data_IF_234428840671
#
_entry.id   IF_234428840671
#
_cell.length_a   1.000
_cell.length_b   1.000
_cell.length_c   1.000
_cell.angle_alpha   90.00
_cell.angle_beta   90.00
_cell.angle_gamma   90.00
#
_symmetry.space_group_name_H-M   'P 1'
#
loop_
_entity.id
_entity.type
_entity.pdbx_description
1 polymer ?
#
# COMPACT_ATOMS: atom_id res chain seq x y z
N UNK A 1 11.05 19.77 22.36
CA UNK A 1 9.72 19.00 22.19
C UNK A 1 9.21 17.88 21.46
N UNK A 2 9.34 17.62 19.48
CA UNK A 2 9.30 16.38 18.96
C UNK A 2 10.01 14.92 19.71
N UNK A 3 11.26 15.50 20.26
CA UNK A 3 11.68 14.20 20.42
C UNK A 3 11.30 13.63 22.19
N UNK A 4 10.77 15.03 22.86
CA UNK A 4 9.93 14.44 24.06
C UNK A 4 8.53 13.28 23.59
N UNK A 5 7.75 14.25 22.67
CA UNK A 5 6.35 13.83 21.96
C UNK A 5 6.72 12.33 21.93
N UNK A 6 7.70 11.92 20.83
CA UNK A 6 8.13 10.16 20.73
C UNK A 6 8.57 9.26 21.98
N UNK A 7 8.59 10.08 23.05
CA UNK A 7 9.12 9.17 24.00
C UNK A 7 7.68 9.44 24.91
N UNK A 8 6.57 10.18 24.86
CA UNK A 8 5.11 9.99 25.84
C UNK A 8 3.90 9.62 24.64
N UNK A 9 3.76 9.70 23.68
CA UNK A 9 2.69 9.18 22.30
C UNK A 9 2.98 8.06 22.13
N UNK A 10 2.39 7.41 22.09
CA UNK A 10 2.68 6.11 21.97
C UNK A 10 2.47 5.33 20.80
N UNK A 11 1.88 5.96 19.70
CA UNK A 11 2.33 6.62 17.86
C UNK A 11 3.44 6.66 17.31
N UNK A 12 3.94 7.67 18.09
CA UNK A 12 5.20 8.21 17.14
C UNK A 12 6.17 7.46 18.27
N UNK A 13 6.35 6.71 18.80
CA UNK A 13 6.96 5.65 19.05
C UNK A 13 7.55 4.49 18.33
N UNK A 14 6.56 4.43 17.49
CA UNK A 14 6.65 3.55 16.45
C UNK A 14 7.45 4.13 14.98
N UNK A 15 7.42 5.01 15.04
CA UNK A 15 8.54 5.99 14.12
C UNK A 15 9.58 6.22 14.23
N UNK A 16 10.67 5.92 13.05
CA UNK A 16 11.92 6.20 13.11
C UNK A 16 12.11 7.34 12.45
N UNK A 17 13.08 8.34 12.21
CA UNK A 17 13.44 9.19 12.48
C UNK A 17 15.56 9.10 12.10
N UNK A 18 15.86 9.28 11.14
CA UNK A 18 17.70 9.21 10.58
C UNK A 18 18.15 10.34 11.59
N UNK A 19 19.89 10.21 11.81
CA UNK A 19 20.46 10.70 12.17
C UNK A 19 20.45 11.91 11.81
N UNK A 20 20.54 13.26 12.70
CA UNK A 20 20.39 15.07 12.35
C UNK A 20 21.68 15.05 12.01
N UNK A 21 22.28 15.15 10.83
CA UNK A 21 23.66 15.60 10.62
C UNK A 21 23.60 16.76 10.18
N UNK A 22 22.77 17.38 10.16
CA UNK A 22 22.80 19.09 9.30
C UNK A 22 22.24 19.72 10.77
N UNK A 23 22.15 21.56 10.28
CA UNK A 23 22.43 22.41 11.58
C UNK A 23 21.08 22.36 11.63
N UNK A 24 20.68 23.42 12.56
CA UNK A 24 19.19 23.79 12.80
C UNK A 24 18.33 24.33 11.77
N UNK A 25 17.36 23.79 10.97
CA UNK A 25 16.91 24.53 10.19
C UNK A 25 15.40 25.87 10.44
N UNK A 26 15.76 26.16 11.20
CA UNK A 26 14.94 27.53 12.18
C UNK A 26 15.72 28.18 13.10
N UNK A 27 15.82 29.31 13.21
CA UNK A 27 14.96 30.86 12.29
C UNK A 27 15.91 31.36 11.79
N UNK A 28 16.17 31.77 10.36
CA UNK A 28 16.93 32.21 9.52
C UNK A 28 16.50 33.71 8.90
N UNK A 29 17.62 34.66 8.90
CA UNK A 29 17.10 35.90 8.16
C UNK A 29 16.69 35.58 6.88
N UNK A 30 16.31 36.43 6.63
CA UNK A 30 15.48 36.14 4.85
C UNK A 30 16.54 36.36 3.87
N UNK A 31 17.13 35.48 3.12
CA UNK A 31 17.88 35.50 1.31
C UNK A 31 19.45 34.93 2.56
N UNK A 32 19.34 34.62 3.75
CA UNK A 32 21.01 34.69 4.53
C UNK A 32 20.70 32.62 4.78
N UNK A 33 22.19 32.41 5.17
CA UNK A 33 22.26 31.60 6.33
C UNK A 33 22.69 31.72 7.45
N UNK A 34 22.15 33.29 7.83
CA UNK A 34 22.48 33.95 9.20
C UNK A 34 21.13 33.49 10.03
N UNK A 35 21.58 32.64 11.23
CA UNK A 35 20.73 32.51 12.05
C UNK A 35 19.58 33.92 12.52
N UNK A 36 18.13 34.22 12.98
CA UNK A 36 17.41 35.22 13.45
C UNK A 36 18.29 36.13 14.09
N UNK A 37 18.58 37.69 13.82
CA UNK A 37 19.24 38.81 14.11
C UNK A 37 18.45 39.66 14.55
N UNK A 38 17.08 39.39 14.44
CA UNK A 38 15.85 40.58 14.88
C UNK A 38 16.19 40.58 15.96
N UNK A 39 15.31 41.51 16.68
CA UNK A 39 15.38 41.73 18.34
C UNK A 39 14.80 40.93 19.00
N UNK A 40 14.02 39.86 18.30
CA UNK A 40 13.34 38.65 18.95
C UNK A 40 14.34 37.80 19.37
N UNK A 41 15.05 37.54 18.87
CA UNK A 41 16.43 36.59 18.80
C UNK A 41 16.10 35.07 18.89
N UNK A 42 15.43 34.53 18.43
CA UNK A 42 14.45 33.51 18.06
C UNK A 42 15.73 32.42 18.14
N UNK A 43 15.83 31.10 19.08
CA UNK A 43 16.72 30.25 19.35
C UNK A 43 16.43 29.31 17.85
N UNK A 44 17.64 29.03 17.62
CA UNK A 44 17.39 27.99 16.70
C UNK A 44 17.09 26.89 16.92
N UNK A 45 15.81 26.16 16.23
CA UNK A 45 15.62 24.67 16.06
C UNK A 45 15.47 23.55 14.65
N UNK A 46 15.54 22.87 15.04
CA UNK A 46 15.37 21.52 14.02
C UNK A 46 13.69 21.38 14.12
N UNK A 47 13.25 22.67 12.76
CA UNK A 47 12.07 21.95 12.25
C UNK A 47 12.01 21.30 10.96
N UNK A 48 10.77 20.37 10.67
CA UNK A 48 10.57 19.64 9.39
C UNK A 48 11.19 18.41 9.15
N UNK A 49 10.80 17.50 10.10
CA UNK A 49 11.88 16.64 10.66
C UNK A 49 10.66 15.51 10.13
N UNK A 50 11.89 14.46 9.43
CA UNK A 50 10.52 13.94 8.31
C UNK A 50 10.65 12.06 9.35
N UNK A 51 9.69 11.64 9.84
CA UNK A 51 9.35 10.32 10.70
C UNK A 51 9.18 9.49 9.70
N UNK A 52 9.26 8.28 9.56
CA UNK A 52 8.65 7.00 8.70
C UNK A 52 8.39 5.95 9.74
N UNK A 53 7.39 4.82 9.45
CA UNK A 53 7.18 3.73 9.79
C UNK A 53 7.03 2.80 8.64
N UNK A 54 7.80 1.49 9.19
CA UNK A 54 7.51 0.26 7.84
C UNK A 54 6.24 -0.34 8.99
N UNK A 55 4.91 -0.78 8.20
CA UNK A 55 4.15 -1.74 8.52
C UNK A 55 4.67 -3.20 8.05
N UNK A 56 5.05 -3.81 9.09
CA UNK A 56 5.00 -5.13 9.24
C UNK A 56 4.48 -5.97 8.73
N UNK A 57 4.01 -6.72 7.54
CA UNK A 57 2.62 -7.68 6.98
C UNK A 57 2.38 -9.02 7.82
N UNK A 58 4.08 -8.88 8.39
CA UNK A 58 3.88 -10.82 9.26
C UNK A 58 2.85 -10.51 10.39
N UNK A 59 3.05 -9.42 11.07
CA UNK A 59 2.27 -8.74 12.08
C UNK A 59 0.59 -9.21 11.78
N UNK A 60 0.42 -8.95 10.74
CA UNK A 60 -0.96 -9.14 10.43
C UNK A 60 -1.36 -10.38 10.21
N UNK A 61 -0.35 -11.26 9.83
CA UNK A 61 -0.38 -12.71 9.43
C UNK A 61 -0.37 -13.73 10.70
N UNK A 62 0.60 -13.26 11.26
CA UNK A 62 0.79 -13.77 13.08
C UNK A 62 -0.41 -14.21 14.05
N UNK A 63 -1.39 -12.95 13.76
CA UNK A 63 -2.84 -12.98 14.28
C UNK A 63 -3.91 -14.60 13.82
N UNK A 64 -2.67 -15.58 12.98
CA UNK A 64 -3.87 -16.80 12.15
C UNK A 64 -2.54 -17.65 12.36
N UNK A 65 -1.56 -18.01 13.19
CA UNK A 65 -1.09 -18.59 13.66
C UNK A 65 0.02 -19.62 12.63
N UNK A 66 0.27 -19.35 11.13
CA UNK A 66 0.60 -20.18 10.68
C UNK A 66 1.90 -19.70 9.53
N UNK A 67 3.02 -18.87 9.41
CA UNK A 67 3.43 -18.82 8.65
C UNK A 67 5.00 -18.05 9.71
N UNK A 68 6.27 -19.64 9.02
CA UNK A 68 8.05 -19.55 9.82
C UNK A 68 8.41 -18.33 9.49
N UNK A 69 8.91 -18.36 10.48
CA UNK A 69 10.24 -17.12 10.87
C UNK A 69 9.88 -15.50 10.09
N UNK A 70 10.41 -14.56 10.39
CA UNK A 70 10.53 -13.28 10.19
C UNK A 70 10.74 -12.41 8.71
N UNK A 71 10.18 -12.93 7.88
CA UNK A 71 10.55 -12.92 6.43
C UNK A 71 10.45 -11.50 5.97
N UNK A 72 11.01 -10.40 6.38
CA UNK A 72 10.89 -8.78 6.16
C UNK A 72 10.48 -8.93 4.59
N UNK A 73 9.10 -8.69 4.33
CA UNK A 73 9.02 -9.00 2.88
C UNK A 73 9.36 -7.42 2.30
N UNK A 74 9.54 -6.16 2.93
CA UNK A 74 9.69 -5.31 2.63
C UNK A 74 10.90 -4.79 3.98
N UNK A 75 12.00 -3.74 2.92
CA UNK A 75 13.13 -3.11 3.27
C UNK A 75 12.94 -1.64 3.46
N UNK A 76 13.48 -0.66 4.46
CA UNK A 76 13.17 0.91 3.68
C UNK A 76 14.53 0.84 4.66
N UNK A 77 15.58 2.11 4.06
CA UNK A 77 16.73 2.30 4.22
C UNK A 77 16.67 3.70 4.05
N UNK A 78 17.20 4.72 5.10
CA UNK A 78 16.96 5.77 4.59
C UNK A 78 18.40 5.99 4.36
N UNK A 79 19.05 6.69 3.05
CA UNK A 79 20.39 6.71 2.26
C UNK A 79 20.53 8.39 2.46
N UNK A 80 19.53 9.02 2.07
CA UNK A 80 20.29 10.65 2.56
C UNK A 80 19.05 11.22 3.56
N UNK A 81 19.66 12.06 4.34
CA UNK A 81 18.85 13.01 5.47
C UNK A 81 19.14 14.90 5.58
N UNK A 82 19.26 15.02 5.34
CA UNK A 82 19.80 16.89 4.75
C UNK A 82 18.56 17.55 4.53
N UNK A 83 19.51 19.30 4.97
CA UNK A 83 18.44 20.25 4.84
C UNK A 83 19.57 21.22 3.97
N UNK A 84 18.62 22.09 2.94
CA UNK A 84 19.06 22.76 1.95
C UNK A 84 19.45 24.14 2.43
N UNK A 85 20.47 24.21 2.81
CA UNK A 85 20.46 25.77 3.22
C UNK A 85 20.62 27.00 2.16
N UNK A 86 20.85 26.84 1.13
CA UNK A 86 20.67 27.54 -0.18
C UNK A 86 19.31 28.15 -0.36
N UNK A 87 18.33 27.56 -0.05
CA UNK A 87 16.69 28.40 -0.03
C UNK A 87 16.46 29.31 1.07
N UNK A 88 16.80 30.59 0.20
CA UNK A 88 16.43 31.96 1.26
C UNK A 88 15.45 32.46 1.46
N UNK A 89 14.37 32.03 1.09
CA UNK A 89 13.12 33.08 0.13
C UNK A 89 12.38 32.75 1.91
N UNK A 90 12.35 31.88 3.00
CA UNK A 90 11.86 31.40 4.44
C UNK A 90 13.09 31.48 5.13
N UNK A 91 12.89 31.72 6.02
CA UNK A 91 13.13 31.68 7.47
C UNK A 91 13.38 29.98 8.05
N UNK A 92 12.71 29.34 7.18
CA UNK A 92 12.72 27.63 7.14
C UNK A 92 13.86 27.36 5.96
N UNK A 93 14.29 26.43 6.19
CA UNK A 93 15.19 25.32 5.27
C UNK A 93 14.86 24.12 5.11
N UNK A 94 14.76 23.88 3.41
CA UNK A 94 13.83 22.63 3.43
C UNK A 94 14.91 21.87 4.07
N UNK A 95 14.10 20.43 4.38
CA UNK A 95 14.94 18.83 4.87
C UNK A 95 13.90 17.38 3.88
N UNK A 96 15.19 16.89 3.26
CA UNK A 96 14.77 16.01 2.52
C UNK A 96 15.40 14.52 2.70
N UNK A 97 14.16 13.54 2.81
CA UNK A 97 14.99 12.51 3.17
C UNK A 97 14.87 11.20 2.20
N UNK A 98 16.08 10.75 1.46
CA UNK A 98 15.86 9.47 0.56
C UNK A 98 15.63 8.22 0.53
N UNK A 99 15.08 7.95 0.31
CA UNK A 99 14.91 6.52 0.77
C UNK A 99 15.01 5.08 -0.31
N UNK A 100 15.78 4.25 -0.05
CA UNK A 100 15.69 2.89 -0.80
C UNK A 100 14.75 1.87 -0.13
N UNK A 101 14.31 1.40 -1.10
CA UNK A 101 12.88 0.09 -0.56
C UNK A 101 13.45 -1.36 -1.74
N UNK A 102 13.27 -1.96 -1.10
CA UNK A 102 13.82 -3.31 -0.85
C UNK A 102 12.75 -4.44 -0.87
N UNK A 103 12.29 -4.89 -1.54
CA UNK A 103 11.30 -5.97 -1.49
C UNK A 103 11.70 -7.31 -1.90
N UNK A 104 11.30 -8.04 -1.02
CA UNK A 104 11.46 -9.51 -1.87
C UNK A 104 10.30 -9.76 -3.37
N UNK A 105 10.45 -10.16 -3.88
CA UNK A 105 9.76 -10.76 -4.99
C UNK A 105 8.55 -11.52 -4.67
N UNK A 106 7.58 -11.88 -4.45
CA UNK A 106 6.22 -12.61 -4.22
C UNK A 106 7.04 -13.60 -5.64
N UNK A 107 7.27 -14.94 -4.55
CA UNK A 107 7.80 -16.14 -5.86
C UNK A 107 6.84 -16.48 -6.84
N UNK A 108 7.70 -17.01 -7.52
CA UNK A 108 7.19 -17.33 -9.56
C UNK A 108 6.09 -17.54 -9.88
N UNK A 109 4.67 -17.72 -9.06
CA UNK A 109 3.61 -18.46 -8.72
C UNK A 109 2.41 -17.64 -8.43
N UNK A 110 1.64 -16.93 -8.91
CA UNK A 110 0.57 -16.21 -8.01
C UNK A 110 -0.28 -17.57 -7.27
N UNK A 111 -0.81 -16.74 -5.74
CA UNK A 111 -1.09 -18.25 -5.29
C UNK A 111 -2.47 -18.13 -5.94
N UNK A 112 -3.65 -17.06 -6.57
CA UNK A 112 -4.73 -17.35 -7.28
C UNK A 112 -4.13 -16.36 -8.78
N UNK A 113 -4.86 -16.88 -9.83
CA UNK A 113 -4.82 -16.90 -10.85
C UNK A 113 -6.18 -16.65 -11.39
N UNK A 114 -6.27 -15.12 -12.25
CA UNK A 114 -7.88 -15.24 -12.72
C UNK A 114 -7.75 -14.96 -14.24
N UNK A 115 -8.66 -15.74 -14.50
CA UNK A 115 -8.75 -15.38 -16.07
C UNK A 115 -10.49 -14.79 -16.47
N UNK A 116 -10.63 -13.58 -17.13
CA UNK A 116 -11.62 -13.03 -17.54
C UNK A 116 -11.76 -13.82 -18.76
N UNK A 117 -12.47 -14.97 -19.07
CA UNK A 117 -12.81 -15.41 -20.56
C UNK A 117 -14.43 -15.16 -21.10
N UNK A 118 -14.07 -14.85 -22.29
CA UNK A 118 -15.53 -14.38 -23.01
C UNK A 118 -15.84 -12.65 -22.91
N UNK A 119 -16.77 -12.38 -23.59
CA UNK A 119 -17.37 -11.10 -23.39
C UNK A 119 -17.55 -10.36 -22.57
N UNK A 120 -17.20 -9.15 -22.18
CA UNK A 120 -17.65 -8.64 -20.82
C UNK A 120 -19.00 -7.38 -20.91
N UNK A 121 -20.05 -7.30 -20.66
CA UNK A 121 -20.43 -6.22 -20.93
C UNK A 121 -21.85 -6.49 -19.76
N UNK A 122 -22.77 -5.00 -19.53
CA UNK A 122 -23.71 -5.00 -18.84
C UNK A 122 -25.03 -5.83 -19.86
N UNK A 123 -24.96 -6.83 -20.49
CA UNK A 123 -26.07 -7.12 -21.46
C UNK A 123 -26.29 -9.09 -21.16
N UNK A 124 -25.02 -9.16 -20.36
CA UNK A 124 -25.22 -10.81 -19.80
C UNK A 124 -24.13 -10.98 -18.81
N UNK A 125 -24.80 -12.27 -17.94
CA UNK A 125 -24.11 -12.63 -16.88
C UNK A 125 -23.24 -13.48 -17.51
N UNK A 126 -21.89 -13.23 -16.68
CA UNK A 126 -20.35 -13.01 -16.80
C UNK A 126 -19.57 -14.30 -15.69
N UNK A 127 -19.16 -15.74 -16.23
CA UNK A 127 -18.71 -16.51 -15.31
C UNK A 127 -17.43 -16.30 -15.41
N UNK A 128 -16.74 -15.91 -13.90
CA UNK A 128 -15.52 -15.89 -13.62
C UNK A 128 -14.61 -16.90 -13.24
N UNK A 129 -13.82 -17.58 -14.30
CA UNK A 129 -12.80 -18.38 -13.64
C UNK A 129 -11.61 -18.35 -13.17
N UNK A 130 -10.96 -19.29 -12.00
CA UNK A 130 -10.00 -18.66 -11.29
C UNK A 130 -9.45 -19.88 -10.96
N UNK A 131 -8.10 -20.13 -10.16
CA UNK A 131 -7.15 -21.66 -9.84
C UNK A 131 -6.80 -20.79 -8.97
N UNK A 132 -6.80 -21.33 -7.80
CA UNK A 132 -5.70 -20.99 -6.73
C UNK A 132 -4.57 -22.66 -6.56
N UNK A 133 -3.46 -21.87 -5.97
CA UNK A 133 -2.50 -23.37 -5.23
C UNK A 133 -3.26 -24.63 -4.57
N UNK A 134 -2.55 -25.64 -4.57
CA UNK A 134 -3.68 -26.50 -3.82
C UNK A 134 -3.03 -26.32 -2.45
N UNK A 135 -4.47 -26.49 -1.38
CA UNK A 135 -4.64 -26.59 0.08
C UNK A 135 -4.42 -25.17 0.25
N UNK A 136 -4.99 -23.93 -0.54
CA UNK A 136 -4.95 -22.64 -0.53
C UNK A 136 -6.42 -22.37 0.63
N UNK A 137 -5.98 -21.80 1.76
CA UNK A 137 -6.62 -21.58 2.64
C UNK A 137 -7.97 -20.48 2.64
N UNK A 138 -8.84 -20.73 1.93
CA UNK A 138 -10.05 -19.68 1.58
C UNK A 138 -11.06 -19.46 2.55
N UNK A 139 -11.25 -17.94 2.84
CA UNK A 139 -12.48 -17.73 3.53
C UNK A 139 -13.99 -17.45 2.89
N UNK A 140 -15.17 -18.24 3.26
CA UNK A 140 -16.12 -17.59 3.16
C UNK A 140 -16.11 -15.98 2.81
N UNK A 141 -15.23 -15.18 3.43
CA UNK A 141 -15.27 -13.53 3.39
C UNK A 141 -14.30 -13.66 2.25
N UNK A 142 -13.58 -14.15 1.37
CA UNK A 142 -13.17 -13.69 0.04
C UNK A 142 -13.60 -13.45 -1.18
N UNK A 143 -13.39 -12.61 -1.93
CA UNK A 143 -14.12 -12.23 -2.99
C UNK A 143 -13.06 -11.67 -3.63
N UNK A 144 -13.84 -11.43 -5.19
CA UNK A 144 -13.46 -11.23 -6.52
C UNK A 144 -13.91 -10.15 -7.30
N UNK A 145 -13.26 -9.22 -7.23
CA UNK A 145 -13.66 -7.77 -7.62
C UNK A 145 -13.59 -6.84 -8.96
N UNK A 146 -14.13 -6.47 -9.28
CA UNK A 146 -13.98 -6.23 -10.79
C UNK A 146 -12.77 -4.50 -10.63
N UNK A 147 -11.91 -4.20 -11.11
CA UNK A 147 -11.70 -2.36 -10.90
C UNK A 147 -11.44 -2.09 -12.06
N UNK A 148 -11.64 -0.56 -12.38
CA UNK A 148 -10.79 -0.05 -13.56
C UNK A 148 -9.18 0.16 -13.30
N UNK A 149 -8.61 -0.41 -14.16
CA UNK A 149 -7.13 -0.44 -14.25
C UNK A 149 -6.99 0.70 -13.52
N UNK A 150 -7.06 1.70 -12.97
CA UNK A 150 -6.76 2.65 -12.11
C UNK A 150 -6.64 3.06 -10.97
N UNK A 151 -7.19 2.09 -10.34
CA UNK A 151 -7.60 1.74 -8.92
C UNK A 151 -6.10 1.73 -7.93
N UNK A 152 -6.53 2.26 -6.69
CA UNK A 152 -5.45 2.83 -6.11
C UNK A 152 -5.83 1.73 -4.33
N UNK A 153 -6.78 1.68 -4.19
CA UNK A 153 -7.09 0.92 -3.58
C UNK A 153 -8.20 -0.11 -3.35
N UNK A 154 -7.80 -1.32 -2.67
CA UNK A 154 -8.71 -2.14 -2.28
C UNK A 154 -10.17 -2.22 -2.33
N UNK A 155 -10.59 -1.06 -2.25
CA UNK A 155 -11.96 -0.64 -2.01
C UNK A 155 -12.95 -0.08 -3.23
N UNK A 156 -11.48 0.24 -4.19
CA UNK A 156 -11.86 1.20 -5.77
C UNK A 156 -12.77 0.19 -6.47
N UNK A 157 -13.43 -1.07 -5.94
CA UNK A 157 -13.97 -2.07 -7.54
C UNK A 157 -15.20 -1.04 -7.66
N UNK A 158 -15.60 -1.38 -8.77
CA UNK A 158 -16.73 -1.12 -9.32
C UNK A 158 -17.91 -2.25 -8.85
N UNK A 159 -17.71 -3.61 -8.54
CA UNK A 159 -18.74 -4.62 -8.43
C UNK A 159 -17.78 -5.36 -7.66
N UNK A 160 -18.06 -6.61 -6.84
CA UNK A 160 -17.52 -8.08 -6.38
C UNK A 160 -18.28 -9.33 -6.50
N UNK A 161 -17.78 -10.63 -6.64
CA UNK A 161 -18.83 -11.69 -6.03
C UNK A 161 -18.26 -12.12 -5.03
N UNK A 162 -18.90 -12.77 -4.00
CA UNK A 162 -18.32 -13.43 -3.13
C UNK A 162 -17.88 -14.99 -3.54
N UNK A 163 -16.40 -15.29 -3.16
CA UNK A 163 -15.75 -16.74 -3.88
C UNK A 163 -16.58 -18.27 -3.31
N UNK A 164 -17.43 -18.16 -2.18
CA UNK A 164 -17.90 -19.09 -1.46
C UNK A 164 -19.59 -18.99 -2.23
N UNK A 165 -20.10 -18.20 -1.81
CA UNK A 165 -21.77 -17.98 -1.99
C UNK A 165 -21.71 -17.96 -3.83
N UNK A 166 -21.08 -17.63 -4.08
CA UNK A 166 -21.09 -17.08 -5.56
C UNK A 166 -20.25 -18.52 -6.46
N UNK A 167 -20.12 -19.71 -6.06
CA UNK A 167 -19.48 -20.36 -6.55
C UNK A 167 -20.51 -21.43 -7.23
N UNK A 168 -19.91 -21.52 -8.46
CA UNK A 168 -20.95 -22.23 -9.66
C UNK A 168 -20.18 -24.01 -9.75
N UNK A 169 -18.92 -24.06 -9.52
CA UNK A 169 -17.99 -25.30 -9.75
C UNK A 169 -16.80 -25.57 -9.63
N UNK A 170 -16.58 -26.40 -8.82
CA UNK A 170 -14.89 -26.23 -8.76
C UNK A 170 -14.82 -28.29 -8.87
N UNK A 171 -13.38 -27.59 -9.91
CA UNK A 171 -12.82 -28.94 -10.19
C UNK A 171 -11.48 -29.08 -10.29
N UNK A 172 -10.74 -29.36 -9.66
CA UNK A 172 -9.41 -29.97 -9.11
C UNK A 172 -9.16 -28.46 -8.13
N UNK A 173 -7.88 -27.67 -9.12
CA UNK A 173 -7.74 -26.52 -9.18
C UNK A 173 -8.19 -25.39 -9.34
N UNK A 174 -9.53 -25.80 -10.12
CA UNK A 174 -10.46 -24.88 -11.17
C UNK A 174 -11.39 -24.30 -10.57
N UNK A 175 -12.29 -23.22 -10.35
CA UNK A 175 -13.39 -23.15 -9.99
C UNK A 175 -13.99 -21.93 -10.65
N UNK A 176 -15.04 -21.34 -10.23
CA UNK A 176 -15.99 -20.91 -11.66
C UNK A 176 -16.96 -20.45 -10.19
N UNK A 177 -16.87 -18.57 -10.78
CA UNK A 177 -17.56 -17.64 -9.38
C UNK A 177 -19.03 -16.68 -10.67
N UNK A 178 -19.87 -16.98 -10.25
CA UNK A 178 -21.13 -16.11 -11.14
C UNK A 178 -20.74 -14.69 -10.76
N UNK A 179 -21.18 -13.57 -11.97
CA UNK A 179 -21.12 -12.70 -11.50
C UNK A 179 -22.64 -11.59 -12.35
N UNK A 180 -23.69 -11.10 -12.33
CA UNK A 180 -24.58 -10.72 -12.47
C UNK A 180 -24.10 -9.77 -13.77
N UNK A 181 -24.75 -9.56 -14.56
CA UNK A 181 -24.88 -8.39 -15.51
C UNK A 181 -25.46 -7.43 -14.93
N UNK A 182 -26.25 -7.06 -14.34
CA UNK A 182 -26.76 -5.72 -13.23
C UNK A 182 -25.57 -5.04 -12.74
N UNK A 183 -24.51 -5.76 -12.25
CA UNK A 183 -23.23 -5.51 -11.53
C UNK A 183 -22.47 -4.92 -12.44
N UNK A 184 -22.23 -5.13 -13.62
CA UNK A 184 -21.27 -4.80 -14.91
C UNK A 184 -21.55 -3.25 -15.22
N UNK A 185 -20.72 -2.58 -14.91
CA UNK A 185 -20.43 -1.14 -15.58
C UNK A 185 -21.02 -1.10 -16.71
N UNK A 186 -22.21 -0.20 -17.02
CA UNK A 186 -22.25 0.09 -18.82
C UNK A 186 -21.23 0.88 -19.35
N UNK A 187 -20.92 2.10 -18.27
CA UNK A 187 -19.47 2.46 -19.23
C UNK A 187 -18.39 1.67 -19.14
N UNK A 188 -17.90 1.47 -20.55
CA UNK A 188 -17.16 0.24 -20.90
C UNK A 188 -15.59 1.14 -20.67
N UNK A 189 -14.62 0.40 -20.57
CA UNK A 189 -13.37 0.64 -20.12
C UNK A 189 -12.42 -0.20 -19.94
N UNK A 190 -11.02 -0.11 -19.87
CA UNK A 190 -9.97 -1.18 -19.19
C UNK A 190 -10.41 -1.58 -17.89
N UNK A 191 -10.29 -2.89 -17.58
CA UNK A 191 -10.52 -3.50 -15.94
C UNK A 191 -9.57 -4.42 -15.78
N UNK A 192 -9.60 -5.65 -14.68
CA UNK A 192 -9.11 -5.92 -14.13
C UNK A 192 -9.89 -6.72 -13.21
N UNK A 193 -9.44 -8.12 -12.64
CA UNK A 193 -10.09 -8.92 -12.08
C UNK A 193 -9.02 -9.21 -10.55
N UNK A 194 -9.66 -8.63 -9.17
CA UNK A 194 -8.46 -9.02 -8.33
C UNK A 194 -9.10 -10.01 -7.30
N UNK A 195 -8.54 -10.77 -6.85
CA UNK A 195 -8.79 -11.80 -5.71
C UNK A 195 -8.31 -11.39 -4.64
N UNK A 196 -9.58 -10.80 -3.88
CA UNK A 196 -9.17 -10.69 -2.40
C UNK A 196 -9.22 -11.66 -1.21
N UNK A 197 -8.37 -11.71 -1.01
CA UNK A 197 -7.90 -12.54 0.67
C UNK A 197 -8.65 -12.21 1.74
N UNK A 198 -9.63 -12.48 2.57
CA UNK A 198 -9.52 -12.01 4.06
C UNK A 198 -8.73 -12.40 4.95
N UNK A 199 -8.72 -13.59 5.32
CA UNK A 199 -7.60 -14.43 5.80
C UNK A 199 -5.92 -13.76 5.71
N UNK A 200 -5.59 -12.90 4.59
CA UNK A 200 -4.40 -12.04 4.20
C UNK A 200 -4.90 -10.79 4.33
N UNK A 201 -5.52 -10.22 4.08
CA UNK A 201 -6.00 -9.21 4.28
C UNK A 201 -5.57 -8.19 2.82
N UNK A 202 -5.21 -8.74 2.00
CA UNK A 202 -4.65 -8.43 0.73
C UNK A 202 -5.35 -8.93 -0.49
N UNK A 203 -4.57 -8.28 -1.38
CA UNK A 203 -5.01 -8.65 -2.93
C UNK A 203 -3.95 -9.83 -3.33
N UNK A 204 -4.28 -10.69 -3.70
CA UNK A 204 -3.46 -11.98 -3.80
C UNK A 204 -3.33 -12.87 -5.46
N UNK A 205 -4.46 -12.41 -6.32
CA UNK A 205 -4.31 -12.59 -7.67
C UNK A 205 -4.81 -11.35 -8.37
N UNK A 206 -4.16 -11.14 -9.52
CA UNK A 206 -4.88 -9.98 -10.50
C UNK A 206 -4.97 -10.49 -12.04
N UNK A 207 -5.55 -10.21 -12.62
CA UNK A 207 -5.79 -10.87 -13.75
C UNK A 207 -4.79 -10.08 -15.02
N UNK A 208 -5.12 -10.70 -16.01
CA UNK A 208 -4.30 -9.43 -17.35
C UNK A 208 -5.60 -8.30 -17.73
N UNK A 209 -5.83 -7.08 -18.10
CA UNK A 209 -6.48 -5.97 -18.26
C UNK A 209 -6.96 -6.80 -19.38
N UNK A 210 -8.80 -6.38 -19.82
CA UNK A 210 -9.30 -6.59 -20.55
C UNK A 210 -10.58 -5.49 -20.96
N UNK A 211 -11.37 -5.86 -21.53
CA UNK A 211 -12.80 -4.69 -21.94
C UNK A 211 -13.79 -5.13 -21.55
N UNK A 212 -14.33 -4.22 -20.90
CA UNK A 212 -15.68 -4.34 -20.51
C UNK A 212 -16.61 -3.17 -21.32
#
# INVERSE_FOLDING_TARGET
>A
QLNMAKKKEEFLKEFKEGPLQFKPTYKFDLYSEVYDTSEKKRKPAWTDRILWKVKNLSEIASKQGEFPEEEKLISVTLDDYVSHMSYGISDHKPVTGTFKLEMKPLVSDPLVVLNPEGEWSAEHDVVIRYSAVPEFPSSAWDWIGLFQVTFRHVKDYVTYAWVEDDEISSDGNSKQVYMSASEIPRAGGEFLLCYYSNNLQTIIGISEPFQV
#
